data_IF_075662457432
#
_entry.id   IF_075662457432
#
_cell.length_a   1.000
_cell.length_b   1.000
_cell.length_c   1.000
_cell.angle_alpha   90.00
_cell.angle_beta   90.00
_cell.angle_gamma   90.00
#
_symmetry.space_group_name_H-M   'P 1'
#
loop_
_entity.id
_entity.type
_entity.pdbx_description
1 polymer ?
#
# COMPACT_ATOMS: atom_id res chain seq x y z
N UNK A 1 15.34 -14.56 8.61
CA UNK A 1 15.33 -13.28 9.00
C UNK A 1 14.24 -12.35 8.39
N UNK A 2 13.19 -11.92 8.81
CA UNK A 2 12.05 -10.99 8.01
C UNK A 2 12.70 -9.97 7.85
N UNK A 3 12.89 -9.19 6.48
CA UNK A 3 13.53 -7.60 6.30
C UNK A 3 12.15 -6.95 6.76
N UNK A 4 12.88 -5.72 7.54
CA UNK A 4 11.87 -4.89 8.31
C UNK A 4 12.86 -3.55 7.55
N UNK A 5 11.58 -2.76 7.45
CA UNK A 5 11.31 -1.70 7.34
C UNK A 5 12.07 -1.27 5.48
N UNK A 6 12.34 -2.69 4.93
CA UNK A 6 13.02 -2.23 3.40
C UNK A 6 12.59 -1.30 2.21
N UNK A 7 11.13 -1.41 2.55
CA UNK A 7 10.52 -0.57 1.58
C UNK A 7 9.85 0.60 2.19
N UNK A 8 10.10 0.60 3.59
CA UNK A 8 9.56 2.25 4.10
C UNK A 8 10.33 3.69 3.25
N UNK A 9 11.37 3.50 2.88
CA UNK A 9 11.66 4.53 2.43
C UNK A 9 11.41 5.41 0.86
N UNK A 10 10.43 4.04 0.10
CA UNK A 10 9.68 4.13 -1.04
C UNK A 10 8.26 4.09 -0.59
N UNK A 11 7.55 3.78 0.43
CA UNK A 11 6.64 4.07 0.69
C UNK A 11 6.64 5.60 1.29
N UNK A 12 7.46 5.95 1.98
CA UNK A 12 7.20 7.25 2.76
C UNK A 12 7.30 8.59 1.99
N UNK A 13 8.37 8.22 0.40
CA UNK A 13 8.43 8.98 -0.58
C UNK A 13 6.65 9.03 -1.40
N UNK A 14 5.87 8.66 -1.64
CA UNK A 14 4.72 8.06 -2.20
C UNK A 14 3.62 9.09 -0.97
N UNK A 15 3.96 9.33 0.40
CA UNK A 15 2.74 9.64 1.19
C UNK A 15 2.09 10.90 1.05
N UNK A 16 2.54 11.39 0.30
CA UNK A 16 1.65 12.94 -0.70
C UNK A 16 0.76 12.33 -1.93
N UNK A 17 1.02 11.38 -2.63
CA UNK A 17 0.41 10.76 -3.46
C UNK A 17 -0.89 10.12 -2.95
N UNK A 18 -0.47 8.94 -1.72
CA UNK A 18 -1.09 8.14 -0.79
C UNK A 18 -2.27 9.16 -0.75
N UNK A 19 -1.96 10.05 -0.34
CA UNK A 19 -3.13 11.08 0.58
C UNK A 19 -3.86 11.77 -0.64
N UNK A 20 -3.54 12.00 -1.77
CA UNK A 20 -4.76 12.43 -3.31
C UNK A 20 -5.62 11.24 -3.26
N UNK A 21 -4.51 9.93 -3.96
CA UNK A 21 -5.11 8.95 -4.34
C UNK A 21 -5.92 8.00 -3.32
N UNK A 22 -5.86 8.53 -2.16
CA UNK A 22 -6.90 7.55 -1.57
C UNK A 22 -8.35 8.58 -1.39
N UNK A 23 -8.26 9.65 -0.75
CA UNK A 23 -9.01 10.83 -1.06
C UNK A 23 -10.16 10.22 -2.42
N UNK A 24 -9.46 10.24 -4.03
CA UNK A 24 -10.38 10.46 -5.09
C UNK A 24 -10.73 8.62 -5.19
N UNK A 25 -10.35 7.52 -4.32
CA UNK A 25 -10.66 6.33 -4.20
C UNK A 25 -11.81 6.02 -3.40
N UNK A 26 -12.27 7.12 -2.87
CA UNK A 26 -13.43 7.83 -2.45
C UNK A 26 -15.22 7.57 -3.70
N UNK A 27 -14.49 7.76 -4.73
CA UNK A 27 -15.49 7.94 -6.12
C UNK A 27 -15.33 7.12 -7.10
N UNK A 28 -13.83 6.74 -7.23
CA UNK A 28 -13.57 5.43 -8.14
C UNK A 28 -12.03 5.16 -8.22
N UNK A 29 -11.62 3.48 -8.50
CA UNK A 29 -10.69 3.13 -8.14
C UNK A 29 -9.31 4.03 -8.83
N UNK A 30 -8.25 4.60 -8.03
CA UNK A 30 -7.07 4.78 -8.57
C UNK A 30 -6.02 4.08 -8.61
N UNK A 31 -5.03 4.29 -9.42
CA UNK A 31 -3.98 3.34 -9.99
C UNK A 31 -2.64 4.75 -9.64
N UNK A 32 -1.59 3.87 -8.91
CA UNK A 32 -0.17 4.36 -8.76
C UNK A 32 0.46 3.64 -10.01
N UNK A 33 1.39 4.29 -10.91
CA UNK A 33 2.18 3.07 -11.64
C UNK A 33 3.63 3.58 -10.93
N UNK A 34 4.31 2.67 -10.32
CA UNK A 34 5.73 2.36 -9.91
C UNK A 34 6.63 2.00 -10.92
N UNK A 35 8.23 2.20 -11.32
CA UNK A 35 9.11 1.98 -11.83
C UNK A 35 9.53 0.51 -10.95
N UNK A 36 10.32 -0.10 -12.01
CA UNK A 36 11.05 -1.54 -11.61
C UNK A 36 11.87 -1.26 -10.92
N UNK A 37 12.88 0.45 -11.02
CA UNK A 37 14.00 0.21 -10.49
C UNK A 37 13.35 1.23 -9.01
N UNK A 38 12.05 1.78 -8.82
CA UNK A 38 11.50 2.04 -7.65
C UNK A 38 11.85 0.92 -6.58
N UNK A 39 11.75 -0.06 -6.97
CA UNK A 39 12.05 -1.48 -6.04
C UNK A 39 13.27 -2.39 -5.80
N UNK A 40 13.32 -2.11 -7.30
CA UNK A 40 14.74 -3.01 -7.46
C UNK A 40 16.01 -2.33 -6.99
N UNK A 41 16.09 -1.23 -6.46
CA UNK A 41 16.86 -0.59 -5.84
C UNK A 41 17.07 -0.79 -4.27
N UNK A 42 16.11 -1.20 -3.38
CA UNK A 42 15.51 -1.52 -2.11
C UNK A 42 16.07 -3.03 -2.18
N UNK A 43 15.26 -3.83 -3.28
CA UNK A 43 14.97 -5.12 -2.66
C UNK A 43 16.61 -5.88 -3.40
N UNK A 44 16.01 -7.21 -2.60
CA UNK A 44 17.08 -8.68 -3.10
C UNK A 44 16.44 -9.11 -4.74
N UNK A 45 17.50 -8.58 -5.73
CA UNK A 45 17.39 -8.67 -7.00
C UNK A 45 16.58 -10.60 -7.60
N UNK A 46 16.40 -11.07 -6.55
CA UNK A 46 15.90 -12.12 -7.15
C UNK A 46 14.09 -12.66 -6.56
N UNK A 47 13.41 -11.97 -6.03
CA UNK A 47 12.41 -11.82 -5.26
C UNK A 47 11.22 -11.20 -6.84
N UNK A 48 10.91 -12.13 -7.54
CA UNK A 48 10.16 -11.19 -8.92
C UNK A 48 8.62 -11.17 -8.72
N UNK A 49 8.36 -11.20 -7.47
CA UNK A 49 6.85 -10.71 -6.84
C UNK A 49 6.63 -10.21 -5.59
N UNK A 50 6.91 -9.23 -6.47
CA UNK A 50 6.41 -7.81 -4.98
C UNK A 50 4.48 -7.72 -5.15
N UNK A 51 4.37 -8.75 -5.82
CA UNK A 51 2.85 -8.93 -5.10
C UNK A 51 2.41 -8.87 -3.95
N UNK A 52 1.01 -8.35 -3.34
CA UNK A 52 0.43 -8.46 -2.09
C UNK A 52 -0.93 -7.84 -2.71
N UNK A 53 -1.85 -8.24 -1.27
CA UNK A 53 -3.00 -7.25 -0.82
C UNK A 53 -3.07 -6.90 0.39
N UNK A 54 -3.22 -5.79 0.69
CA UNK A 54 -3.30 -5.38 1.56
C UNK A 54 -5.16 -4.85 1.94
N UNK A 55 -6.05 -5.34 3.08
CA UNK A 55 -7.00 -4.69 2.75
C UNK A 55 -7.88 -4.13 4.70
N UNK A 56 -7.59 -2.87 4.10
CA UNK A 56 -8.34 -1.80 5.44
C UNK A 56 -9.63 -1.58 5.40
N UNK A 57 -10.00 -1.85 7.12
CA UNK A 57 -11.15 -1.20 7.30
C UNK A 57 -11.34 -0.54 8.60
N UNK A 58 -11.14 1.07 8.79
CA UNK A 58 -11.31 1.67 9.75
C UNK A 58 -9.86 1.59 9.95
N UNK A 59 -8.83 1.80 9.43
CA UNK A 59 -7.45 2.15 9.52
C UNK A 59 -6.84 0.69 10.20
N UNK A 60 -7.61 -0.65 10.05
CA UNK A 60 -6.94 -1.94 10.64
C UNK A 60 -6.97 -2.82 9.51
N UNK A 61 -5.95 -3.24 9.74
CA UNK A 61 -5.70 -4.71 8.40
C UNK A 61 -6.75 -5.94 8.87
N UNK A 62 -7.32 -6.29 7.64
CA UNK A 62 -8.38 -7.31 7.79
C UNK A 62 -7.90 -8.67 6.73
N UNK A 63 -6.50 -8.56 6.05
CA UNK A 63 -6.33 -9.77 5.81
C UNK A 63 -5.13 -10.40 6.01
N UNK A 64 -4.48 -11.34 5.61
CA UNK A 64 -2.97 -12.13 6.28
C UNK A 64 -1.96 -11.17 5.86
N UNK A 65 -0.96 -10.07 5.85
CA UNK A 65 0.33 -9.66 5.14
C UNK A 65 1.63 -10.07 5.97
N UNK A 66 1.26 -10.66 7.13
CA UNK A 66 2.58 -11.25 7.36
C UNK A 66 3.67 -11.83 6.60
N UNK A 67 3.44 -12.30 5.39
CA UNK A 67 4.24 -12.88 4.48
C UNK A 67 5.13 -11.86 3.50
N UNK A 68 4.30 -10.75 3.43
CA UNK A 68 4.75 -10.11 2.82
C UNK A 68 5.64 -8.32 3.03
N UNK A 69 6.72 -8.66 3.46
CA UNK A 69 7.21 -6.69 3.91
C UNK A 69 7.08 -6.08 2.97
N UNK A 70 7.22 -6.05 2.22
CA UNK A 70 6.33 -4.81 1.15
C UNK A 70 5.07 -4.82 1.82
N UNK A 71 4.58 -5.31 1.75
CA UNK A 71 2.96 -4.62 2.29
C UNK A 71 2.69 -4.00 3.54
N UNK A 72 3.44 -4.82 4.77
CA UNK A 72 3.64 -4.52 6.20
C UNK A 72 3.69 -3.44 5.71
N UNK A 73 5.36 -3.22 5.58
CA UNK A 73 5.66 -1.63 5.26
C UNK A 73 4.94 -0.36 5.00
N UNK A 74 4.08 -1.16 4.05
CA UNK A 74 3.70 0.08 3.38
C UNK A 74 1.94 0.34 4.19
N UNK A 75 1.81 -0.47 5.29
CA UNK A 75 0.84 -0.38 6.07
C UNK A 75 1.41 0.33 7.09
N UNK A 76 2.72 0.43 7.76
CA UNK A 76 3.80 1.29 8.60
C UNK A 76 3.36 2.71 8.17
N UNK A 77 4.05 3.00 7.03
CA UNK A 77 3.68 3.83 6.46
C UNK A 77 2.79 4.46 6.46
N UNK A 78 1.21 4.32 6.05
CA UNK A 78 0.25 4.53 5.80
C UNK A 78 -0.37 5.34 7.42
N UNK A 79 -0.39 4.18 8.67
CA UNK A 79 -0.20 4.14 9.64
C UNK A 79 0.29 5.14 10.79
N UNK A 80 1.75 5.80 9.81
CA UNK A 80 2.31 6.87 10.45
C UNK A 80 1.94 8.37 9.46
N UNK A 81 1.01 8.30 9.13
CA UNK A 81 0.84 9.72 8.79
C UNK A 81 -0.91 10.33 9.13
N UNK A 82 -1.15 11.07 9.73
CA UNK A 82 -2.27 11.14 10.56
C UNK A 82 -3.72 11.64 9.60
N UNK A 83 -3.04 12.52 9.00
CA UNK A 83 -3.96 12.57 7.17
C UNK A 83 -4.63 11.39 6.79
N UNK A 84 -3.72 10.17 6.27
CA UNK A 84 -4.17 9.44 6.49
C UNK A 84 -4.69 8.27 6.86
N UNK A 85 -4.84 8.70 8.14
CA UNK A 85 -5.26 7.55 9.56
C UNK A 85 -6.68 7.92 9.32
N UNK A 86 -7.06 9.34 9.36
CA UNK A 86 -8.33 10.44 9.03
C UNK A 86 -9.28 9.53 8.14
N UNK A 87 -8.29 10.02 6.73
CA UNK A 87 -9.29 8.98 5.58
C UNK A 87 -9.68 7.86 5.50
N UNK A 88 -8.81 6.91 6.11
CA UNK A 88 -8.95 5.76 6.12
C UNK A 88 -10.23 5.27 7.35
N UNK A 89 -10.29 6.35 8.10
CA UNK A 89 -11.50 6.08 9.13
C UNK A 89 -13.08 6.00 8.74
N UNK A 90 -14.11 5.02 9.07
CA UNK A 90 -15.11 4.86 8.48
C UNK A 90 -15.05 4.23 6.89
N UNK A 91 -14.33 4.01 6.66
CA UNK A 91 -13.56 3.36 5.36
C UNK A 91 -13.25 2.04 4.88
N UNK A 92 -13.60 1.25 3.87
CA UNK A 92 -13.13 0.07 3.61
C UNK A 92 -12.46 0.38 2.84
N UNK A 93 -11.06 0.07 2.30
CA UNK A 93 -9.58 -0.09 1.19
C UNK A 93 -9.37 -1.20 1.06
N UNK A 94 -9.19 -1.53 0.12
CA UNK A 94 -8.43 -2.61 -1.01
C UNK A 94 -7.24 -1.61 -1.48
N UNK A 95 -6.22 -2.35 -1.03
CA UNK A 95 -4.88 -2.14 -2.49
C UNK A 95 -3.92 -2.99 -2.40
N UNK A 96 -3.68 -3.16 -3.69
CA UNK A 96 -3.31 -4.13 -4.34
C UNK A 96 -2.39 -3.94 -5.41
N UNK A 97 -1.32 -4.44 -5.16
CA UNK A 97 0.31 -4.56 -6.15
C UNK A 97 0.27 -5.90 -6.79
N UNK A 98 0.01 -5.30 -8.24
CA UNK A 98 0.38 -6.58 -9.35
C UNK A 98 1.95 -6.94 -9.80
N UNK A 99 2.35 -8.16 -10.76
CA UNK A 99 3.10 -7.59 -11.28
C UNK A 99 3.53 -7.18 -12.56
N UNK A 100 3.02 -5.93 -13.09
CA UNK A 100 2.72 -4.74 -13.65
C UNK A 100 3.61 -3.53 -12.70
N UNK A 101 3.71 -3.53 -11.57
CA UNK A 101 4.11 -2.33 -10.79
C UNK A 101 3.05 -1.73 -10.85
N UNK A 102 1.97 -1.75 -10.69
CA UNK A 102 0.86 -1.10 -10.19
C UNK A 102 0.36 -1.40 -9.31
N UNK A 103 -0.20 -0.35 -8.52
CA UNK A 103 -0.93 -0.59 -7.12
C UNK A 103 -2.40 0.46 -7.17
N UNK A 104 -3.64 -0.84 -7.26
CA UNK A 104 -4.91 -0.41 -7.40
C UNK A 104 -5.14 -0.08 -5.77
N UNK A 105 -5.94 1.10 -5.75
CA UNK A 105 -6.43 1.65 -4.77
C UNK A 105 -8.27 1.92 -5.08
N UNK A 106 -8.78 1.08 -4.30
CA UNK A 106 -10.13 0.89 -4.15
C UNK A 106 -11.13 0.85 -2.62
N UNK A 107 -12.10 1.61 -2.95
CA UNK A 107 -13.03 1.00 -1.80
C UNK A 107 -13.58 0.07 -1.81
N UNK A 108 -14.07 -0.98 -0.92
CA UNK A 108 -14.96 -2.17 -1.00
C UNK A 108 -16.26 -1.67 -0.64
N UNK A 109 -17.63 -2.26 -1.35
CA UNK A 109 -18.77 -1.46 -1.02
C UNK A 109 -19.00 -3.02 0.10
N UNK A 110 -19.47 -1.82 1.29
CA UNK A 110 -19.92 -2.68 2.41
C UNK A 110 -21.45 -3.72 1.86
N UNK A 111 -21.34 -4.54 1.44
CA UNK A 111 -22.35 -5.86 1.39
C UNK A 111 -24.09 -5.33 2.67
#
# INVERSE_FOLDING_TARGET
>A
MIEINLYYPLWKRYLPVFTIQLKKALTEEQEINFTRSDFHSLGNRNKSDYGFSLELKNGKVKNNISGSAVARDLYDVLMSNDKIKELLQGQHFKLSLGKAYILKIATVPSS
#
